data_IF_554950600273
#
_entry.id   IF_554950600273
#
_cell.length_a   1.000
_cell.length_b   1.000
_cell.length_c   1.000
_cell.angle_alpha   90.00
_cell.angle_beta   90.00
_cell.angle_gamma   90.00
#
_symmetry.space_group_name_H-M   'P 1'
#
loop_
_entity.id
_entity.type
_entity.pdbx_description
1 polymer ?
#
# COMPACT_ATOMS: atom_id res chain seq x y z
N UNK A 1 0.13 4.38 4.31
CA UNK A 1 0.67 5.96 4.19
C UNK A 1 1.83 6.29 3.50
N UNK A 2 3.25 5.65 4.14
CA UNK A 2 4.36 6.03 3.92
C UNK A 2 4.82 5.56 2.58
N UNK A 3 4.61 3.76 2.23
CA UNK A 3 4.86 3.03 1.16
C UNK A 3 4.44 3.88 -0.11
N UNK A 4 2.93 3.89 0.28
CA UNK A 4 2.20 4.67 -0.92
C UNK A 4 2.31 6.04 -1.58
N UNK A 5 3.21 6.90 -0.59
CA UNK A 5 3.40 8.18 -1.04
C UNK A 5 4.70 7.60 -1.65
N UNK A 6 5.63 6.91 -1.31
CA UNK A 6 6.75 6.93 -2.04
C UNK A 6 6.77 6.28 -3.24
N UNK A 7 5.70 5.10 -3.69
CA UNK A 7 5.60 4.59 -4.71
C UNK A 7 4.76 5.91 -5.80
N UNK A 8 3.97 7.01 -5.32
CA UNK A 8 3.49 7.95 -5.82
C UNK A 8 4.32 8.59 -6.11
N UNK A 9 5.31 9.39 -5.13
CA UNK A 9 6.58 10.01 -5.48
C UNK A 9 7.62 9.38 -6.94
N UNK A 10 7.66 8.42 -6.71
CA UNK A 10 8.54 7.49 -8.01
C UNK A 10 7.90 7.36 -9.43
N UNK A 11 6.55 7.33 -9.23
CA UNK A 11 6.34 7.27 -10.35
C UNK A 11 5.96 8.77 -11.09
N UNK A 12 5.63 9.85 -10.01
CA UNK A 12 5.57 11.21 -10.41
C UNK A 12 6.92 11.96 -11.19
N UNK A 13 8.22 11.35 -9.95
CA UNK A 13 9.88 11.68 -10.77
C UNK A 13 9.60 10.76 -11.89
N UNK A 14 9.72 9.54 -12.54
CA UNK A 14 9.66 8.59 -13.35
C UNK A 14 9.14 9.40 -14.53
N UNK A 15 7.77 10.13 -14.39
CA UNK A 15 6.91 10.64 -15.40
C UNK A 15 7.73 12.16 -16.27
N UNK A 16 8.60 12.92 -14.41
CA UNK A 16 8.87 13.89 -14.78
C UNK A 16 10.22 13.66 -15.76
N UNK A 17 10.90 12.82 -15.19
CA UNK A 17 12.24 12.51 -16.02
C UNK A 17 12.41 12.14 -17.71
N UNK A 18 10.85 11.49 -17.99
CA UNK A 18 10.60 11.34 -19.10
C UNK A 18 9.79 12.57 -20.06
N UNK A 19 9.38 13.11 -19.30
CA UNK A 19 9.10 14.82 -19.90
C UNK A 19 10.32 15.41 -20.12
N UNK A 20 11.64 15.77 -19.27
CA UNK A 20 12.28 15.97 -19.45
C UNK A 20 13.70 15.68 -20.82
N UNK A 21 13.15 14.52 -20.66
CA UNK A 21 14.40 13.70 -21.77
C UNK A 21 13.42 13.75 -22.87
N UNK A 22 12.10 13.86 -23.33
CA UNK A 22 11.19 14.61 -24.38
C UNK A 22 11.32 15.74 -24.69
N UNK A 23 11.56 16.74 -23.89
CA UNK A 23 12.11 17.93 -23.79
C UNK A 23 13.05 18.23 -24.26
N UNK A 24 14.42 17.28 -24.36
CA UNK A 24 15.89 17.64 -24.43
C UNK A 24 15.81 16.89 -26.08
N UNK A 25 15.46 15.95 -26.00
CA UNK A 25 14.84 15.63 -27.64
C UNK A 25 14.69 16.82 -28.50
N UNK A 26 13.13 16.97 -28.13
CA UNK A 26 12.59 17.85 -29.39
C UNK A 26 13.71 19.56 -29.20
N UNK A 27 14.00 19.83 -28.50
CA UNK A 27 15.25 20.81 -28.57
C UNK A 27 16.81 20.35 -29.93
N UNK A 28 17.26 19.04 -29.29
CA UNK A 28 17.76 18.89 -30.55
C UNK A 28 18.06 18.54 -31.49
N UNK A 29 16.26 18.37 -32.17
CA UNK A 29 15.28 18.14 -33.13
C UNK A 29 15.46 19.23 -33.62
N UNK A 30 14.88 20.18 -33.02
CA UNK A 30 14.96 21.97 -33.06
C UNK A 30 16.21 22.34 -34.04
N UNK A 31 17.21 22.16 -33.38
CA UNK A 31 18.68 22.61 -33.56
C UNK A 31 18.98 21.95 -34.75
N UNK A 32 19.09 21.07 -34.86
CA UNK A 32 18.78 19.85 -36.49
C UNK A 32 18.56 20.71 -37.64
N UNK A 33 17.08 20.81 -37.17
CA UNK A 33 16.53 21.50 -38.25
C UNK A 33 16.81 22.71 -38.51
N UNK A 34 17.13 23.88 -37.53
CA UNK A 34 17.61 25.06 -37.78
C UNK A 34 18.62 25.62 -38.54
N UNK A 35 19.94 24.01 -38.70
CA UNK A 35 21.39 23.72 -39.28
C UNK A 35 20.59 23.59 -40.29
N UNK A 36 19.83 22.63 -40.87
CA UNK A 36 19.49 22.05 -42.39
C UNK A 36 18.49 23.32 -42.78
N UNK A 37 17.81 24.17 -42.09
CA UNK A 37 17.44 25.48 -42.61
C UNK A 37 18.57 26.61 -43.00
N UNK A 38 19.83 26.62 -42.61
CA UNK A 38 20.78 27.39 -42.98
C UNK A 38 21.59 27.06 -43.74
N UNK A 39 21.55 25.60 -44.18
CA UNK A 39 22.16 25.38 -45.10
C UNK A 39 21.39 25.49 -46.59
N UNK A 40 20.21 25.30 -46.43
CA UNK A 40 18.90 25.28 -47.64
C UNK A 40 19.01 26.36 -47.91
N UNK A 41 19.07 28.34 -46.26
CA UNK A 41 19.11 29.23 -47.03
C UNK A 41 20.68 30.13 -47.98
N UNK A 42 22.05 28.99 -47.57
CA UNK A 42 22.68 29.48 -48.24
C UNK A 42 22.73 28.72 -49.62
N UNK A 43 22.20 27.53 -49.83
CA UNK A 43 21.69 27.05 -51.17
C UNK A 43 20.97 27.76 -52.17
N UNK A 44 20.47 28.65 -51.59
CA UNK A 44 19.44 29.22 -52.59
C UNK A 44 20.23 30.54 -52.56
N UNK A 45 20.88 31.07 -51.86
CA UNK A 45 21.63 32.40 -52.10
C UNK A 45 22.51 32.22 -53.14
N UNK A 46 23.50 31.02 -52.56
CA UNK A 46 24.62 30.63 -54.19
C UNK A 46 24.00 30.75 -55.83
N UNK A 47 22.46 30.20 -55.92
CA UNK A 47 21.85 29.64 -56.46
C UNK A 47 21.51 30.96 -57.49
N UNK A 48 21.24 31.87 -56.36
CA UNK A 48 20.15 32.92 -56.97
C UNK A 48 21.75 33.92 -57.47
N UNK A 49 22.50 33.97 -56.77
CA UNK A 49 23.71 34.62 -57.46
C UNK A 49 24.23 34.15 -58.65
N UNK A 50 24.27 32.87 -58.79
CA UNK A 50 24.70 31.90 -59.95
C UNK A 50 23.91 32.05 -61.26
N UNK A 51 22.34 32.68 -60.58
CA UNK A 51 21.06 32.88 -61.79
C UNK A 51 21.28 34.97 -62.00
N UNK A 52 21.61 35.55 -61.34
CA UNK A 52 22.35 37.25 -61.40
C UNK A 52 23.62 36.89 -62.60
N UNK A 53 24.31 35.97 -61.76
CA UNK A 53 25.66 36.24 -63.32
C UNK A 53 25.52 35.92 -64.45
N UNK A 54 24.91 34.50 -64.74
CA UNK A 54 24.40 33.98 -66.10
C UNK A 54 23.50 34.75 -66.63
N UNK A 55 22.28 35.43 -66.16
CA UNK A 55 22.15 36.67 -66.95
C UNK A 55 22.55 38.26 -67.22
N UNK A 56 23.57 38.33 -66.46
CA UNK A 56 24.79 39.08 -67.05
C UNK A 56 25.75 39.14 -67.81
N UNK A 57 25.94 37.35 -67.89
CA UNK A 57 26.72 37.12 -68.67
C UNK A 57 26.24 37.02 -70.45
N UNK A 58 24.64 36.39 -70.41
CA UNK A 58 24.08 36.22 -71.40
C UNK A 58 23.70 38.01 -72.03
N UNK A 59 23.92 38.82 -71.16
CA UNK A 59 23.37 40.46 -71.52
C UNK A 59 24.56 41.09 -72.62
N UNK A 60 26.04 40.30 -71.80
CA UNK A 60 27.18 41.10 -72.60
C UNK A 60 27.55 40.16 -73.68
N UNK A 61 27.18 38.80 -73.93
CA UNK A 61 27.11 37.78 -75.05
C UNK A 61 26.34 38.11 -76.18
N UNK A 62 25.13 38.59 -75.84
CA UNK A 62 23.88 39.24 -77.12
C UNK A 62 24.16 40.61 -77.34
N UNK A 63 24.85 41.34 -76.40
CA UNK A 63 25.67 42.60 -77.53
C UNK A 63 26.83 42.67 -78.21
N UNK A 64 27.53 41.15 -77.77
CA UNK A 64 28.58 41.18 -78.29
C UNK A 64 28.60 40.68 -79.67
N UNK A 65 26.99 39.68 -79.75
CA UNK A 65 26.92 39.33 -80.91
C UNK A 65 26.26 40.09 -82.18
N UNK A 66 25.40 40.96 -81.17
CA UNK A 66 24.71 42.12 -82.08
C UNK A 66 26.21 43.11 -82.27
N UNK A 67 27.40 43.23 -82.03
CA UNK A 67 28.09 44.40 -82.56
C UNK A 67 29.12 42.64 -83.13
N UNK A 68 28.89 42.21 -83.64
CA UNK A 68 29.43 40.89 -84.47
C UNK A 68 29.09 40.64 -86.07
N UNK A 69 27.42 41.33 -86.14
CA UNK A 69 26.65 40.79 -87.34
C UNK A 69 26.94 42.34 -88.37
N UNK A 70 28.25 42.62 -88.22
CA UNK A 70 28.52 43.36 -89.44
C UNK A 70 30.06 43.08 -91.01
N UNK A 71 29.23 41.73 -91.65
CA UNK A 71 30.84 41.13 -92.11
C UNK A 71 29.75 39.93 -92.88
N UNK A 72 28.82 40.51 -94.07
CA UNK A 72 28.83 39.93 -94.98
C UNK A 72 30.30 39.79 -96.06
N UNK A 73 30.50 38.61 -95.52
CA UNK A 73 31.66 38.01 -96.92
C UNK A 73 31.08 37.17 -97.90
N UNK A 74 31.24 38.06 -99.33
CA UNK A 74 30.55 37.01 -100.81
C UNK A 74 31.77 36.27 -100.51
N UNK A 75 31.49 35.26 -101.23
CA UNK A 75 32.40 33.96 -101.77
C UNK A 75 31.97 33.41 -103.10
N UNK A 76 31.98 33.65 -103.75
CA UNK A 76 31.76 33.03 -105.42
C UNK A 76 32.72 31.82 -105.55
N UNK A 77 32.08 30.90 -105.32
CA UNK A 77 32.51 29.31 -105.48
C UNK A 77 31.61 28.49 -106.59
N UNK A 78 32.77 28.41 -107.85
CA UNK A 78 32.90 27.71 -109.07
C UNK A 78 31.97 26.30 -108.81
N UNK A 79 30.95 25.67 -109.21
CA UNK A 79 30.01 24.67 -109.35
C UNK A 79 30.75 23.61 -110.13
N UNK A 80 30.89 22.38 -109.59
CA UNK A 80 31.39 21.48 -110.39
C UNK A 80 29.86 20.76 -110.61
N UNK A 81 29.93 19.89 -111.80
CA UNK A 81 28.96 19.23 -112.70
C UNK A 81 27.85 18.49 -112.09
N UNK A 82 26.49 18.79 -112.75
CA UNK A 82 25.12 18.76 -112.05
C UNK A 82 24.69 17.26 -111.31
N UNK A 83 24.83 17.91 -110.07
CA UNK A 83 24.25 16.61 -108.92
C UNK A 83 22.98 16.59 -109.35
N UNK A 84 22.01 15.01 -109.52
CA UNK A 84 20.62 14.86 -109.55
C UNK A 84 19.86 16.09 -108.39
N UNK A 85 19.68 16.79 -108.61
CA UNK A 85 18.98 17.72 -107.11
C UNK A 85 18.16 17.20 -106.38
N UNK A 86 17.00 16.24 -107.28
CA UNK A 86 16.26 15.21 -107.06
C UNK A 86 16.39 14.51 -105.86
N UNK A 87 17.75 13.37 -106.40
CA UNK A 87 18.27 12.82 -105.88
C UNK A 87 18.95 12.77 -103.96
N UNK A 88 19.35 14.48 -104.22
CA UNK A 88 20.15 14.72 -102.88
C UNK A 88 19.02 15.11 -101.96
N UNK A 89 18.01 15.99 -102.79
CA UNK A 89 16.68 15.90 -101.83
C UNK A 89 15.71 15.07 -101.29
N UNK A 90 15.57 13.95 -102.25
CA UNK A 90 15.01 12.64 -101.67
C UNK A 90 15.80 12.19 -100.41
N UNK A 91 17.02 11.93 -100.40
CA UNK A 91 18.49 11.38 -99.38
C UNK A 91 17.71 12.60 -98.06
N UNK A 92 18.14 13.83 -98.04
CA UNK A 92 17.63 14.74 -97.02
C UNK A 92 16.22 14.59 -96.54
N UNK A 93 15.22 14.43 -97.26
CA UNK A 93 14.12 13.91 -96.96
C UNK A 93 14.16 12.32 -95.91
N UNK A 94 14.25 11.48 -96.44
CA UNK A 94 14.41 10.29 -96.00
C UNK A 94 15.27 10.52 -94.42
N UNK A 95 16.47 11.17 -94.78
CA UNK A 95 17.57 11.25 -93.47
C UNK A 95 16.03 12.09 -92.25
N UNK A 96 15.87 13.10 -92.80
CA UNK A 96 14.67 14.08 -91.74
C UNK A 96 13.33 13.23 -91.37
N UNK A 97 13.15 12.20 -92.13
CA UNK A 97 11.73 11.60 -91.60
C UNK A 97 12.26 10.21 -90.85
N UNK A 98 13.66 9.76 -91.08
CA UNK A 98 14.14 8.83 -90.35
C UNK A 98 14.09 9.34 -89.35
N UNK A 99 15.27 10.67 -88.81
CA UNK A 99 15.46 11.50 -87.59
C UNK A 99 14.33 11.35 -87.01
N UNK A 100 13.05 12.09 -87.68
CA UNK A 100 11.73 12.24 -86.97
C UNK A 100 11.04 10.98 -86.29
N UNK A 101 11.02 9.85 -87.02
CA UNK A 101 10.35 8.65 -86.57
C UNK A 101 11.52 7.79 -85.33
N UNK A 102 12.72 8.53 -85.66
CA UNK A 102 13.28 8.16 -84.51
C UNK A 102 13.23 8.49 -82.69
N UNK A 103 13.21 9.88 -83.41
CA UNK A 103 13.03 10.98 -82.14
C UNK A 103 11.53 10.77 -81.64
N UNK A 104 10.43 10.45 -82.55
CA UNK A 104 8.95 10.44 -81.89
C UNK A 104 9.53 8.82 -81.33
N UNK A 105 9.92 7.84 -81.15
CA UNK A 105 10.10 6.70 -81.15
C UNK A 105 10.59 6.44 -79.60
N UNK A 106 11.62 7.00 -79.88
CA UNK A 106 12.77 7.54 -78.22
C UNK A 106 11.86 8.21 -77.37
N UNK A 107 10.94 9.35 -77.66
CA UNK A 107 10.00 9.76 -76.89
C UNK A 107 9.12 9.40 -76.30
N UNK A 108 8.32 8.32 -77.03
CA UNK A 108 7.53 7.51 -76.71
C UNK A 108 7.88 6.00 -75.47
N UNK A 109 9.07 6.06 -75.91
CA UNK A 109 9.75 4.93 -74.95
C UNK A 109 10.08 5.91 -73.69
N UNK A 110 10.67 7.10 -73.62
CA UNK A 110 11.20 7.81 -72.31
C UNK A 110 9.49 8.10 -71.39
N UNK A 111 8.56 8.58 -71.99
CA UNK A 111 7.36 8.86 -71.62
C UNK A 111 7.04 7.69 -70.89
N UNK A 112 7.05 6.37 -71.83
CA UNK A 112 6.23 4.65 -71.31
C UNK A 112 7.43 4.84 -69.95
N UNK A 113 8.71 4.60 -69.91
CA UNK A 113 9.63 4.21 -69.25
C UNK A 113 9.38 5.41 -67.96
N UNK A 114 8.78 6.77 -68.31
CA UNK A 114 8.49 7.54 -67.05
C UNK A 114 6.95 7.24 -66.21
N UNK A 115 6.21 7.25 -67.18
CA UNK A 115 4.76 6.59 -66.36
C UNK A 115 5.35 5.09 -65.80
N UNK A 116 5.59 3.83 -66.01
CA UNK A 116 5.94 2.83 -65.58
C UNK A 116 6.27 3.07 -64.15
N UNK A 117 7.52 3.98 -63.91
CA UNK A 117 7.86 4.53 -62.68
C UNK A 117 7.40 4.59 -61.85
N UNK A 118 6.52 5.78 -62.27
CA UNK A 118 4.82 6.34 -61.48
C UNK A 118 4.49 5.56 -61.09
N UNK A 119 3.62 4.86 -62.04
CA UNK A 119 2.95 4.07 -61.79
C UNK A 119 3.22 3.04 -60.56
N UNK A 120 4.30 2.35 -60.63
CA UNK A 120 5.33 1.57 -59.60
C UNK A 120 5.30 2.38 -58.15
N UNK A 121 6.03 3.42 -58.21
CA UNK A 121 6.02 4.05 -56.67
C UNK A 121 4.41 4.14 -56.59
N UNK A 122 3.50 4.87 -57.36
CA UNK A 122 2.13 4.97 -56.77
C UNK A 122 1.83 3.50 -55.96
N UNK A 123 1.76 2.70 -56.77
CA UNK A 123 1.61 1.45 -56.31
C UNK A 123 2.12 0.74 -55.30
N UNK A 124 3.47 0.91 -55.01
CA UNK A 124 4.26 0.98 -53.82
C UNK A 124 3.95 1.59 -52.56
N UNK A 125 3.41 2.95 -52.68
CA UNK A 125 3.39 4.29 -51.72
C UNK A 125 1.81 3.77 -51.34
N UNK A 126 1.15 2.98 -52.25
CA UNK A 126 -0.15 2.63 -52.15
C UNK A 126 -0.25 1.61 -51.10
N UNK A 127 0.52 0.58 -51.59
CA UNK A 127 0.43 -0.86 -50.25
C UNK A 127 1.02 -0.33 -49.07
N UNK A 128 2.31 0.06 -49.64
CA UNK A 128 2.68 0.56 -47.88
C UNK A 128 1.73 1.44 -46.82
N UNK A 129 0.76 2.73 -47.04
CA UNK A 129 -0.04 3.23 -46.61
C UNK A 129 -1.03 2.54 -45.97
N UNK A 130 -1.53 1.43 -47.06
CA UNK A 130 -2.04 0.27 -46.35
C UNK A 130 -2.02 -0.63 -45.19
N UNK A 131 0.05 -0.95 -45.33
CA UNK A 131 0.25 -1.46 -44.10
C UNK A 131 0.40 -1.03 -43.05
N UNK A 132 0.91 0.42 -42.99
CA UNK A 132 0.68 1.80 -42.05
C UNK A 132 -0.89 1.03 -41.53
N UNK A 133 -1.62 1.67 -42.43
CA UNK A 133 -3.35 2.11 -41.77
C UNK A 133 -3.41 0.63 -41.05
N UNK A 134 -3.17 -0.71 -41.23
CA UNK A 134 -3.69 -1.94 -40.83
C UNK A 134 -2.84 -1.78 -39.23
N UNK A 135 -1.49 -1.38 -39.14
CA UNK A 135 -0.72 -1.58 -38.13
C UNK A 135 -1.31 -0.40 -37.54
N UNK A 136 -1.82 0.84 -37.09
CA UNK A 136 -2.62 1.71 -36.62
C UNK A 136 -3.75 1.67 -36.03
N UNK A 137 -4.22 0.38 -36.81
CA UNK A 137 -6.08 0.05 -36.50
C UNK A 137 -5.27 -1.22 -35.16
N UNK A 138 -4.49 -2.23 -35.60
CA UNK A 138 -3.76 -2.82 -34.65
C UNK A 138 -3.02 -2.28 -33.69
N UNK A 139 -2.64 -1.42 -33.16
CA UNK A 139 -1.97 -1.41 -32.40
C UNK A 139 -3.16 -0.33 -31.76
N UNK A 140 -4.20 0.41 -31.76
CA UNK A 140 -5.40 0.84 -31.28
C UNK A 140 -6.07 -0.08 -30.89
N UNK A 141 -5.99 -1.23 -31.74
CA UNK A 141 -7.25 -2.66 -30.75
C UNK A 141 -6.97 -3.12 -29.81
N UNK A 142 -4.91 -2.73 -29.80
CA UNK A 142 -4.44 -3.82 -28.73
C UNK A 142 -4.00 -2.39 -27.38
N UNK A 143 -4.53 -1.09 -27.57
CA UNK A 143 -4.16 -0.32 -26.75
C UNK A 143 -5.69 -0.13 -26.14
N UNK A 144 -6.97 -0.40 -26.95
CA UNK A 144 -7.76 -0.37 -26.28
C UNK A 144 -8.04 -1.69 -24.97
N UNK A 145 -7.69 -2.89 -25.48
CA UNK A 145 -8.03 -4.10 -24.56
C UNK A 145 -6.76 -4.04 -23.69
N UNK A 146 -5.93 -3.77 -23.73
CA UNK A 146 -4.96 -3.06 -22.16
C UNK A 146 -5.76 -2.27 -21.21
N UNK A 147 -6.56 -0.81 -22.07
CA UNK A 147 -6.99 -0.29 -21.48
C UNK A 147 -8.13 -0.80 -20.66
N UNK A 148 -8.79 -2.00 -21.34
CA UNK A 148 -9.83 -2.42 -20.50
C UNK A 148 -9.52 -3.31 -19.32
N UNK A 149 -8.13 -4.19 -19.59
CA UNK A 149 -7.49 -4.75 -18.72
C UNK A 149 -7.16 -4.15 -17.62
N UNK A 150 -6.68 -2.77 -17.47
CA UNK A 150 -6.18 -1.95 -16.56
C UNK A 150 -7.33 -1.44 -15.83
N UNK A 151 -8.89 -1.23 -16.80
CA UNK A 151 -9.44 -0.82 -15.71
C UNK A 151 -9.83 -1.94 -15.00
N UNK A 152 -9.89 -3.38 -15.37
CA UNK A 152 -10.65 -4.58 -14.71
C UNK A 152 -9.53 -4.72 -13.67
N UNK A 153 -8.09 -4.65 -14.15
CA UNK A 153 -7.30 -5.04 -12.81
C UNK A 153 -7.43 -3.57 -11.62
N UNK A 154 -7.75 -2.51 -11.60
CA UNK A 154 -8.03 -1.23 -10.76
C UNK A 154 -9.56 -1.93 -10.13
N UNK A 155 -9.91 -2.45 -10.85
CA UNK A 155 -11.29 -2.64 -10.19
C UNK A 155 -11.02 -4.05 -8.98
N UNK A 156 -10.58 -4.60 -9.74
CA UNK A 156 -10.25 -5.84 -8.82
C UNK A 156 -9.10 -5.58 -7.25
N UNK A 157 -8.26 -4.70 -7.60
CA UNK A 157 -7.65 -4.32 -6.46
C UNK A 157 -8.60 -3.54 -5.57
N UNK A 158 -9.32 -2.36 -5.86
CA UNK A 158 -10.23 -1.82 -4.70
C UNK A 158 -11.10 -2.53 -4.34
N UNK A 159 -11.64 -3.75 -5.04
CA UNK A 159 -12.63 -5.07 -4.26
C UNK A 159 -11.58 -5.57 -3.19
N UNK A 160 -10.44 -5.99 -3.71
CA UNK A 160 -9.12 -6.72 -2.64
C UNK A 160 -8.98 -6.02 -1.49
N UNK A 161 -8.72 -4.45 -1.63
CA UNK A 161 -8.85 -3.77 -0.68
C UNK A 161 -10.08 -3.74 0.28
N UNK A 162 -10.93 -3.42 -0.26
CA UNK A 162 -11.98 -3.37 0.30
C UNK A 162 -12.06 -4.41 1.39
N UNK A 163 -12.14 -5.72 0.73
CA UNK A 163 -12.40 -7.05 1.71
C UNK A 163 -11.29 -7.40 2.80
N UNK A 164 -10.25 -6.83 2.28
CA UNK A 164 -8.97 -6.61 3.52
C UNK A 164 -9.10 -5.77 4.58
N UNK A 165 -10.24 -4.56 4.68
CA UNK A 165 -10.61 -3.53 5.20
C UNK A 165 -11.43 -4.22 6.12
N UNK A 166 -12.55 -4.80 5.32
CA UNK A 166 -13.26 -5.29 5.65
C UNK A 166 -12.96 -6.53 7.07
N UNK A 167 -11.96 -7.31 6.77
CA UNK A 167 -11.87 -8.41 7.30
C UNK A 167 -10.84 -8.08 8.75
N UNK A 168 -10.29 -6.92 8.87
CA UNK A 168 -9.87 -6.27 9.28
C UNK A 168 -9.78 -5.74 10.51
N UNK A 169 -11.60 -4.82 9.92
CA UNK A 169 -12.02 -4.03 11.38
C UNK A 169 -13.14 -5.21 11.78
N UNK A 170 -13.77 -6.03 11.16
CA UNK A 170 -13.79 -7.42 11.65
C UNK A 170 -13.42 -8.08 12.84
N UNK A 171 -12.21 -8.62 12.53
CA UNK A 171 -11.07 -8.95 13.40
C UNK A 171 -10.84 -7.79 14.84
N UNK A 172 -10.15 -6.53 14.62
CA UNK A 172 -10.18 -5.76 15.25
C UNK A 172 -11.48 -5.73 16.62
N UNK A 173 -13.01 -5.08 15.82
CA UNK A 173 -13.96 -5.67 16.77
C UNK A 173 -14.16 -6.55 17.49
N UNK A 174 -13.63 -8.30 17.02
CA UNK A 174 -13.64 -9.07 17.86
C UNK A 174 -11.97 -9.16 19.09
N UNK A 175 -11.45 -8.95 18.92
CA UNK A 175 -10.29 -8.73 19.49
C UNK A 175 -10.42 -7.74 20.45
N UNK A 176 -11.07 -6.44 20.30
CA UNK A 176 -11.98 -5.23 21.22
C UNK A 176 -12.64 -5.96 22.23
N UNK A 177 -13.90 -6.85 21.60
CA UNK A 177 -14.31 -7.90 22.45
C UNK A 177 -14.52 -8.74 23.06
N UNK A 178 -13.35 -9.71 23.05
CA UNK A 178 -12.40 -10.41 24.26
C UNK A 178 -11.11 -9.23 25.06
N UNK A 179 -10.65 -8.27 24.61
CA UNK A 179 -10.04 -7.80 25.39
C UNK A 179 -11.05 -6.65 26.71
N UNK A 180 -12.07 -6.65 26.49
CA UNK A 180 -12.85 -6.03 27.11
C UNK A 180 -13.49 -6.97 28.19
N UNK A 181 -13.66 -8.83 27.70
CA UNK A 181 -13.82 -9.60 28.58
C UNK A 181 -12.71 -9.58 29.69
N UNK A 182 -11.64 -9.58 28.95
CA UNK A 182 -10.59 -10.09 29.82
C UNK A 182 -10.47 -8.88 31.24
N UNK A 183 -10.91 -7.36 30.92
CA UNK A 183 -10.83 -6.43 31.47
C UNK A 183 -12.00 -6.44 32.53
N UNK A 184 -13.05 -7.51 32.09
CA UNK A 184 -14.25 -7.54 32.93
C UNK A 184 -13.73 -8.84 33.95
N UNK A 185 -12.71 -9.73 33.84
CA UNK A 185 -12.44 -10.63 34.44
C UNK A 185 -11.60 -10.07 35.74
N UNK A 186 -10.09 -9.23 34.93
CA UNK A 186 -9.37 -8.70 35.97
C UNK A 186 -9.53 -7.71 36.76
N UNK A 187 -11.04 -7.21 36.87
CA UNK A 187 -11.86 -5.98 37.46
C UNK A 187 -12.14 -7.42 38.55
N UNK A 188 -13.02 -8.56 38.31
CA UNK A 188 -13.42 -9.47 39.47
C UNK A 188 -12.51 -10.10 40.08
N UNK A 189 -11.40 -10.01 39.38
CA UNK A 189 -10.11 -10.71 40.59
C UNK A 189 -9.52 -9.68 40.91
N UNK A 190 -9.85 -8.25 40.97
CA UNK A 190 -9.06 -7.45 41.83
C UNK A 190 -10.28 -6.87 42.91
N UNK A 191 -11.23 -7.12 42.68
CA UNK A 191 -12.37 -6.81 43.83
C UNK A 191 -12.43 -8.04 44.87
N UNK A 192 -12.79 -9.02 44.62
CA UNK A 192 -12.30 -10.16 45.34
C UNK A 192 -10.86 -10.19 46.02
N UNK A 193 -10.45 -10.09 45.29
CA UNK A 193 -8.57 -9.64 46.37
C UNK A 193 -8.74 -8.76 47.51
N UNK A 194 -9.43 -7.80 47.04
CA UNK A 194 -9.69 -6.57 47.93
C UNK A 194 -10.63 -6.70 49.05
N UNK A 195 -11.51 -7.61 48.68
CA UNK A 195 -12.35 -8.18 50.13
C UNK A 195 -12.08 -8.83 50.59
N UNK A 196 -10.97 -9.86 50.34
CA UNK A 196 -10.19 -10.73 50.98
C UNK A 196 -9.16 -10.33 51.98
N UNK A 197 -8.43 -9.06 51.46
CA UNK A 197 -7.53 -8.13 52.26
C UNK A 197 -8.25 -7.27 53.37
N UNK A 198 -9.39 -7.17 52.94
CA UNK A 198 -10.48 -6.37 53.54
C UNK A 198 -10.86 -7.48 55.20
N UNK A 199 -11.76 -8.57 54.36
CA UNK A 199 -11.49 -9.63 55.80
C UNK A 199 -10.68 -10.13 56.30
N UNK A 200 -9.30 -10.75 55.57
CA UNK A 200 -8.24 -11.07 56.84
C UNK A 200 -7.84 -9.35 57.63
N UNK A 201 -7.97 -8.10 57.26
CA UNK A 201 -7.35 -7.56 58.14
C UNK A 201 -8.70 -7.27 59.76
N UNK A 202 -9.77 -7.44 59.35
CA UNK A 202 -11.24 -7.96 60.13
C UNK A 202 -10.77 -8.56 61.03
N UNK A 203 -10.61 -10.00 60.58
CA UNK A 203 -9.66 -11.41 61.47
C UNK A 203 -8.69 -10.95 62.26
N UNK A 204 -7.66 -10.45 61.61
CA UNK A 204 -6.81 -10.01 62.31
C UNK A 204 -7.12 -9.30 63.38
N UNK A 205 -7.83 -7.86 63.62
CA UNK A 205 -8.20 -6.81 64.41
C UNK A 205 -9.28 -7.83 65.58
N UNK A 206 -10.11 -8.91 65.23
CA UNK A 206 -10.98 -9.85 65.94
C UNK A 206 -9.97 -10.42 67.06
N UNK A 207 -9.17 -11.55 65.97
CA UNK A 207 -8.06 -12.13 67.03
C UNK A 207 -7.45 -11.05 67.84
N UNK A 208 -6.72 -10.33 67.55
CA UNK A 208 -6.32 -9.14 69.08
C UNK A 208 -6.90 -8.76 69.91
N UNK A 209 -8.24 -8.73 69.38
CA UNK A 209 -9.18 -8.20 70.81
C UNK A 209 -9.90 -9.52 71.44
N UNK A 210 -9.74 -10.55 70.90
CA UNK A 210 -10.10 -11.83 71.50
C UNK A 210 -8.66 -12.30 72.24
N UNK A 211 -7.40 -12.11 71.92
CA UNK A 211 -6.41 -12.57 72.86
C UNK A 211 -6.38 -11.68 74.21
N UNK A 212 -6.27 -10.27 73.72
CA UNK A 212 -6.88 -9.39 74.81
C UNK A 212 -7.46 -9.95 75.94
N UNK A 213 -8.59 -10.25 75.25
CA UNK A 213 -10.08 -10.68 76.62
C UNK A 213 -9.95 -11.79 77.53
N UNK A 214 -8.92 -12.94 76.50
CA UNK A 214 -8.69 -13.94 76.98
C UNK A 214 -7.24 -13.79 78.32
N UNK A 215 -6.37 -12.67 77.98
CA UNK A 215 -5.53 -12.60 78.97
C UNK A 215 -6.25 -12.15 80.22
N UNK A 216 -7.38 -10.99 79.87
CA UNK A 216 -7.42 -10.58 81.01
C UNK A 216 -8.44 -10.96 81.58
N UNK A 217 -9.55 -12.59 81.10
CA UNK A 217 -10.34 -13.32 81.41
C UNK A 217 -9.14 -14.43 82.63
N UNK A 218 -7.44 -14.44 82.24
CA UNK A 218 -6.88 -15.09 82.86
C UNK A 218 -6.93 -13.96 84.40
N UNK A 219 -6.47 -13.21 83.87
CA UNK A 219 -5.80 -11.90 85.01
C UNK A 219 -7.11 -12.05 86.20
N UNK A 220 -8.37 -11.75 85.50
CA UNK A 220 -9.39 -11.90 86.32
C UNK A 220 -9.36 -13.01 87.60
N UNK A 221 -9.13 -14.37 86.53
CA UNK A 221 -9.64 -15.91 87.41
C UNK A 221 -8.31 -15.42 88.36
N UNK A 222 -7.18 -15.01 88.51
CA UNK A 222 -6.09 -14.91 89.23
C UNK A 222 -6.40 -14.23 90.67
N UNK A 223 -7.29 -13.39 90.07
CA UNK A 223 -7.52 -11.81 91.36
C UNK A 223 -8.49 -12.83 91.99
N UNK A 224 -9.54 -13.74 91.55
CA UNK A 224 -10.66 -14.27 92.08
C UNK A 224 -10.43 -15.21 93.29
N UNK A 225 -9.62 -16.13 92.24
CA UNK A 225 -8.28 -17.15 93.67
C UNK A 225 -7.66 -16.73 94.83
N UNK A 226 -6.72 -15.41 94.34
CA UNK A 226 -6.05 -14.44 95.34
C UNK A 226 -7.27 -13.99 96.54
N UNK A 227 -8.28 -13.83 95.88
CA UNK A 227 -9.42 -13.37 96.99
C UNK A 227 -10.18 -14.59 98.04
N UNK A 228 -10.55 -15.63 97.34
CA UNK A 228 -10.41 -16.77 97.71
C UNK A 228 -9.58 -17.24 98.55
N UNK A 229 -8.58 -17.41 98.38
CA UNK A 229 -7.57 -17.46 99.37
C UNK A 229 -6.86 -16.58 100.51
N UNK A 230 -7.83 -15.49 100.30
CA UNK A 230 -7.73 -14.78 101.71
C UNK A 230 -8.74 -14.49 102.49
N UNK A 231 -10.16 -14.78 102.01
CA UNK A 231 -10.84 -15.08 102.33
C UNK A 231 -10.84 -16.57 103.50
N UNK A 232 -10.37 -17.90 102.63
CA UNK A 232 -10.37 -18.85 103.44
C UNK A 232 -9.23 -19.12 104.53
N UNK A 233 -8.25 -18.34 104.14
CA UNK A 233 -7.34 -18.03 105.62
C UNK A 233 -7.70 -17.09 106.62
N UNK A 234 -9.08 -16.23 106.23
CA UNK A 234 -9.66 -15.89 107.47
C UNK A 234 -10.54 -16.20 108.01
N UNK A 235 -11.18 -17.13 107.78
CA UNK A 235 -12.36 -17.51 108.45
C UNK A 235 -11.73 -18.40 108.68
N UNK A 236 -10.18 -19.28 108.55
CA UNK A 236 -9.54 -20.25 108.91
C UNK A 236 -9.08 -19.50 110.20
N UNK A 237 -8.16 -18.20 110.63
CA UNK A 237 -7.84 -17.68 111.54
C UNK A 237 -9.17 -17.34 112.60
N UNK A 238 -10.37 -17.53 112.32
CA UNK A 238 -11.54 -16.60 113.49
C UNK A 238 -11.83 -17.70 114.07
N UNK A 239 -12.00 -18.89 113.33
CA UNK A 239 -12.66 -20.06 113.73
C UNK A 239 -11.50 -21.09 114.48
N UNK A 240 -11.74 -21.34 115.81
CA UNK A 240 -11.17 -22.38 116.27
C UNK A 240 -12.34 -23.77 115.98
N UNK A 241 -11.55 -25.07 115.84
CA UNK A 241 -12.02 -26.07 115.31
C UNK A 241 -13.52 -26.51 115.90
N UNK A 242 -14.74 -26.37 114.54
CA UNK A 242 -15.98 -26.87 114.72
C UNK A 242 -15.44 -28.28 114.92
N UNK A 243 -16.20 -29.20 116.30
CA UNK A 243 -16.52 -30.24 116.37
C UNK A 243 -17.95 -30.97 115.61
N UNK A 244 -17.36 -31.91 114.73
CA UNK A 244 -18.25 -32.41 113.69
C UNK A 244 -19.12 -33.59 114.49
N UNK A 245 -20.25 -33.63 114.93
CA UNK A 245 -20.76 -34.81 115.34
C UNK A 245 -21.63 -35.12 114.28
N UNK A 246 -21.51 -36.51 113.97
CA UNK A 246 -22.07 -37.36 112.89
C UNK A 246 -22.83 -38.25 113.73
N UNK A 247 -24.60 -37.42 113.51
CA UNK A 247 -25.77 -38.31 114.05
C UNK A 247 -25.98 -39.68 113.11
N UNK A 248 -26.06 -40.72 113.42
CA UNK A 248 -26.68 -41.81 112.50
C UNK A 248 -28.36 -42.35 112.46
N UNK A 249 -29.17 -42.43 112.40
CA UNK A 249 -30.44 -42.82 112.60
C UNK A 249 -31.04 -44.26 111.60
N UNK A 250 -30.81 -45.13 112.86
CA UNK A 250 -31.06 -46.25 112.46
C UNK A 250 -32.75 -46.52 112.20
N UNK A 251 -33.81 -46.90 111.40
CA UNK A 251 -34.94 -47.18 111.65
C UNK A 251 -35.40 -48.31 110.65
N UNK A 252 -35.76 -49.47 112.07
CA UNK A 252 -36.46 -50.78 112.06
C UNK A 252 -37.84 -50.17 112.09
N UNK A 253 -38.60 -51.09 110.78
CA UNK A 253 -40.31 -51.07 110.36
C UNK A 253 -40.73 -52.33 110.31
N UNK A 254 -41.48 -52.88 111.41
CA UNK A 254 -42.15 -54.07 111.12
C UNK A 254 -43.08 -54.12 110.52
N UNK A 255 -43.56 -55.44 109.57
CA UNK A 255 -44.86 -55.46 108.28
C UNK A 255 -45.47 -57.01 108.95
N UNK A 256 -46.47 -56.47 109.27
CA UNK A 256 -47.71 -58.20 108.98
C UNK A 256 -48.73 -57.60 108.01
N UNK A 257 -48.97 -58.97 107.22
CA UNK A 257 -49.94 -58.69 106.44
C UNK A 257 -49.62 -57.24 105.48
N UNK A 258 -48.60 -57.03 105.34
CA UNK A 258 -48.85 -55.63 104.11
C UNK A 258 -49.02 -54.59 104.89
N UNK A 259 -49.70 -54.51 106.17
CA UNK A 259 -50.06 -53.25 106.98
C UNK A 259 -48.68 -53.19 107.90
N UNK A 260 -47.85 -51.69 108.11
CA UNK A 260 -47.08 -51.24 109.13
C UNK A 260 -47.64 -51.41 110.31
N UNK A 261 -47.39 -52.19 111.30
CA UNK A 261 -47.72 -51.93 113.14
C UNK A 261 -46.88 -51.62 113.87
N UNK A 262 -45.50 -51.64 113.99
CA UNK A 262 -44.40 -50.92 114.35
C UNK A 262 -43.16 -50.24 113.83
N UNK A 263 -43.12 -49.18 114.54
CA UNK A 263 -41.67 -48.44 113.97
C UNK A 263 -40.77 -48.21 115.32
N UNK A 264 -39.88 -48.56 114.84
CA UNK A 264 -38.75 -47.85 116.53
C UNK A 264 -37.45 -47.01 115.64
N UNK A 265 -37.27 -46.07 115.81
CA UNK A 265 -36.29 -45.43 115.65
C UNK A 265 -34.88 -45.40 117.04
N UNK A 266 -33.92 -45.64 116.41
CA UNK A 266 -32.68 -45.27 117.65
C UNK A 266 -31.50 -44.37 116.74
N UNK A 267 -30.93 -43.46 117.82
CA UNK A 267 -30.22 -42.64 117.12
C UNK A 267 -28.87 -42.69 117.98
N UNK A 268 -27.66 -43.20 117.66
CA UNK A 268 -26.18 -43.10 118.07
C UNK A 268 -25.81 -42.18 117.61
N UNK A 269 -24.76 -41.50 118.41
CA UNK A 269 -24.28 -40.25 118.25
C UNK A 269 -22.55 -40.83 118.38
N UNK A 270 -21.89 -40.59 117.63
CA UNK A 270 -20.70 -40.82 117.35
C UNK A 270 -19.75 -39.64 117.65
N UNK A 271 -18.62 -39.21 118.93
CA UNK A 271 -18.10 -38.09 118.52
C UNK A 271 -16.53 -38.40 118.31
N UNK A 272 -16.48 -38.32 116.96
CA UNK A 272 -15.25 -38.18 116.36
C UNK A 272 -14.38 -36.92 116.30
N UNK A 273 -13.15 -36.84 117.48
CA UNK A 273 -12.50 -35.83 117.56
C UNK A 273 -11.38 -35.56 115.80
N UNK A 274 -11.51 -35.20 115.10
CA UNK A 274 -10.19 -35.07 114.45
C UNK A 274 -9.05 -34.24 115.24
N UNK A 275 -7.66 -34.51 115.20
CA UNK A 275 -7.03 -33.43 115.62
C UNK A 275 -6.50 -32.50 114.74
#
# INVERSE_FOLDING_TARGET
LLLTNLLRYENELSMKQAVEADIAGLKKIFDDLNLVKMDLESQYESLKDELIMLKKNHEEEMSMHRNSKAGGISVECDAPPSIDLNKVMEEIREHYEGVIAKNRRELEQWYQSKITVVEKVAEDNSSSLGASRLEIKELKSTLQRLKIELQSHSSMKYSLEATVRETNERYAAQLAGHQAVIKGWEAQILNITNSITEMQLKYGTLLDLKTRLEAEIVEYRRLLEGEIARKTSYYKSICFPFLVVTKTITVEEIYVNGKKVDSSKSVDVDVNQIK
#
